data_IF_895061791373
#
_entry.id   IF_895061791373
#
_cell.length_a   1.000
_cell.length_b   1.000
_cell.length_c   1.000
_cell.angle_alpha   90.00
_cell.angle_beta   90.00
_cell.angle_gamma   90.00
#
_symmetry.space_group_name_H-M   'P 1'
#
loop_
_entity.id
_entity.type
_entity.pdbx_description
1 polymer ?
#
# COMPACT_ATOMS: atom_id res chain seq x y z
N UNK A 1 38.26 -19.25 18.39
CA UNK A 1 37.79 -17.45 17.65
C UNK A 1 37.19 -17.91 16.46
N UNK A 2 37.72 -18.49 15.37
CA UNK A 2 36.68 -18.51 14.26
C UNK A 2 35.34 -19.07 14.19
N UNK A 3 35.51 -20.16 15.08
CA UNK A 3 34.22 -20.85 15.34
C UNK A 3 33.04 -19.88 16.23
N UNK A 4 33.61 -18.84 16.99
CA UNK A 4 32.52 -17.80 17.10
C UNK A 4 32.12 -16.89 16.71
N UNK A 5 32.87 -16.46 15.57
CA UNK A 5 33.02 -15.52 14.29
C UNK A 5 31.87 -16.00 13.04
N UNK A 6 31.80 -17.46 12.89
CA UNK A 6 31.24 -17.77 12.21
C UNK A 6 29.79 -17.76 12.60
N UNK A 7 29.54 -18.19 14.11
CA UNK A 7 28.34 -18.62 14.76
C UNK A 7 27.17 -17.24 14.79
N UNK A 8 28.27 -16.26 15.21
CA UNK A 8 27.71 -15.21 15.11
C UNK A 8 27.10 -14.41 13.85
N UNK A 9 27.99 -14.70 12.82
CA UNK A 9 27.58 -13.95 11.51
C UNK A 9 26.13 -14.69 11.00
N UNK A 10 26.50 -16.12 11.00
CA UNK A 10 24.98 -16.90 11.04
C UNK A 10 24.07 -16.33 11.70
N UNK A 11 23.65 -16.16 13.06
CA UNK A 11 22.89 -15.66 13.89
C UNK A 11 22.41 -13.86 13.48
N UNK A 12 23.17 -13.56 12.98
CA UNK A 12 22.58 -12.08 12.25
C UNK A 12 21.77 -11.70 11.20
N UNK A 13 22.23 -13.00 10.33
CA UNK A 13 21.48 -13.58 8.96
C UNK A 13 20.06 -14.10 9.22
N UNK A 14 19.59 -14.44 10.30
CA UNK A 14 18.39 -15.02 10.65
C UNK A 14 17.06 -13.94 11.28
N UNK A 15 17.69 -12.95 11.30
CA UNK A 15 17.59 -11.38 12.14
C UNK A 15 16.32 -10.89 10.79
N UNK A 16 16.53 -11.20 9.76
CA UNK A 16 15.81 -10.84 8.95
C UNK A 16 15.04 -12.01 7.78
N UNK A 17 14.63 -13.20 8.63
CA UNK A 17 13.94 -14.04 8.50
C UNK A 17 12.18 -14.07 8.91
N UNK A 18 12.01 -12.90 9.42
CA UNK A 18 10.40 -13.27 9.67
C UNK A 18 9.76 -13.89 9.31
N UNK A 19 8.71 -14.49 9.64
CA UNK A 19 7.73 -15.43 8.98
C UNK A 19 6.91 -14.60 7.93
N UNK A 20 7.10 -14.77 6.88
CA UNK A 20 6.55 -14.29 5.87
C UNK A 20 4.58 -13.52 6.26
N UNK A 21 4.76 -12.01 6.17
CA UNK A 21 3.45 -11.39 5.96
C UNK A 21 2.01 -11.73 5.75
N UNK A 22 2.31 -12.75 5.39
CA UNK A 22 0.63 -13.73 4.52
C UNK A 22 0.11 -13.17 4.89
N UNK A 23 -1.14 -12.45 4.49
CA UNK A 23 -2.61 -12.43 4.82
C UNK A 23 -2.89 -14.10 5.09
N UNK A 24 -2.93 -14.50 6.18
CA UNK A 24 -3.57 -15.65 6.58
C UNK A 24 -5.02 -15.70 7.03
N UNK A 25 -6.25 -15.47 6.34
CA UNK A 25 -7.44 -15.59 6.12
C UNK A 25 -8.46 -15.28 4.98
N UNK A 26 -9.68 -15.64 5.02
CA UNK A 26 -10.51 -15.33 3.97
C UNK A 26 -11.11 -13.59 4.18
N UNK A 27 -10.59 -12.91 3.03
CA UNK A 27 -10.87 -11.53 2.61
C UNK A 27 -12.51 -11.53 2.75
N UNK A 28 -12.87 -11.04 4.36
CA UNK A 28 -14.12 -10.86 4.63
C UNK A 28 -14.45 -9.12 4.56
N UNK A 29 -13.53 -8.58 4.30
CA UNK A 29 -13.64 -6.65 4.08
C UNK A 29 -14.80 -6.73 3.10
N UNK A 30 -15.40 -5.44 3.46
CA UNK A 30 -15.93 -4.98 2.28
C UNK A 30 -15.00 -4.30 1.05
N UNK A 31 -15.40 -4.38 -0.08
CA UNK A 31 -14.52 -3.58 -0.99
C UNK A 31 -14.58 -1.88 -0.54
N UNK A 32 -13.30 -1.64 -0.61
CA UNK A 32 -13.23 -0.10 -0.03
C UNK A 32 -13.62 0.60 -1.23
N UNK A 33 -14.48 0.57 -2.17
CA UNK A 33 -15.40 1.58 -3.31
C UNK A 33 -16.53 1.46 -2.34
N UNK A 34 -16.71 0.74 -1.73
CA UNK A 34 -18.23 0.72 -0.93
C UNK A 34 -17.91 1.84 -0.14
N UNK A 35 -17.37 3.06 0.04
CA UNK A 35 -17.24 3.67 1.22
C UNK A 35 -17.51 3.33 2.73
N UNK A 36 -17.07 4.06 3.45
CA UNK A 36 -17.03 4.19 4.77
C UNK A 36 -18.42 4.28 5.63
N UNK A 37 -18.98 4.87 4.77
CA UNK A 37 -20.50 5.14 5.53
C UNK A 37 -20.45 6.46 6.27
N UNK A 38 -19.30 7.19 6.40
CA UNK A 38 -19.21 8.35 7.06
C UNK A 38 -19.55 9.48 6.44
N UNK A 39 -19.62 10.42 6.48
CA UNK A 39 -19.54 11.78 5.47
C UNK A 39 -17.87 12.50 5.87
N UNK A 40 -18.05 12.29 7.20
CA UNK A 40 -16.02 13.21 7.17
C UNK A 40 -14.87 12.59 6.59
N UNK A 41 -15.28 10.95 6.32
CA UNK A 41 -14.32 10.76 5.95
C UNK A 41 -14.31 9.91 4.68
N UNK A 42 -15.52 10.93 3.70
CA UNK A 42 -16.10 10.88 2.46
C UNK A 42 -15.73 12.14 2.16
N UNK A 43 -14.88 11.77 0.27
CA UNK A 43 -14.75 13.32 -0.55
C UNK A 43 -16.38 13.72 -0.58
N UNK A 44 -16.39 14.95 -0.73
CA UNK A 44 -17.18 15.72 -1.41
C UNK A 44 -17.76 15.44 -2.64
N UNK A 45 -19.17 15.09 -3.33
CA UNK A 45 -19.57 14.78 -4.48
C UNK A 45 -18.97 13.55 -4.65
N UNK A 46 -18.04 12.33 -3.82
CA UNK A 46 -17.83 11.27 -4.56
C UNK A 46 -19.51 9.89 -4.11
N UNK A 47 -19.49 8.95 -4.57
CA UNK A 47 -20.95 8.00 -4.62
C UNK A 47 -20.14 7.28 -4.26
N UNK A 48 -20.31 6.23 -3.37
CA UNK A 48 -20.15 5.30 -2.53
C UNK A 48 -20.86 3.86 -3.14
N UNK A 49 -19.67 2.97 -3.43
CA UNK A 49 -20.23 1.69 -4.47
C UNK A 49 -19.65 2.34 -6.02
N UNK A 50 -18.99 3.48 -6.29
CA UNK A 50 -18.65 3.94 -8.04
C UNK A 50 -17.21 3.44 -7.86
N UNK A 51 -17.04 2.08 -8.09
CA UNK A 51 -15.72 1.49 -8.28
C UNK A 51 -14.77 2.19 -9.85
N UNK A 52 -15.23 2.89 -10.92
CA UNK A 52 -14.53 3.66 -11.35
C UNK A 52 -14.00 4.95 -10.98
N UNK A 53 -15.17 5.68 -10.39
CA UNK A 53 -14.76 6.74 -9.75
C UNK A 53 -13.39 6.32 -8.76
N UNK A 54 -13.71 5.83 -7.87
CA UNK A 54 -12.81 5.30 -6.51
C UNK A 54 -11.52 4.84 -7.25
N UNK A 55 -11.36 3.91 -8.38
CA UNK A 55 -9.99 3.78 -8.94
C UNK A 55 -9.25 5.01 -9.65
N UNK A 56 -10.23 5.50 -10.33
CA UNK A 56 -9.43 7.07 -11.13
C UNK A 56 -8.88 8.32 -10.07
N UNK A 57 -9.80 8.43 -8.83
CA UNK A 57 -9.32 8.99 -7.81
C UNK A 57 -7.83 8.83 -7.17
N UNK A 58 -8.02 7.09 -7.16
CA UNK A 58 -6.32 6.68 -6.21
C UNK A 58 -4.85 6.79 -7.77
N UNK A 59 -5.58 6.62 -9.28
CA UNK A 59 -4.79 6.80 -10.20
C UNK A 59 -4.48 7.99 -10.10
N UNK A 60 -5.28 8.79 -10.22
CA UNK A 60 -4.79 10.58 -10.45
C UNK A 60 -4.01 10.89 -9.32
N UNK A 61 -4.30 10.43 -7.57
CA UNK A 61 -3.46 10.56 -6.55
C UNK A 61 -1.94 10.18 -6.95
N UNK A 62 -1.62 9.34 -7.38
CA UNK A 62 -0.79 8.67 -7.32
C UNK A 62 0.17 8.80 -8.56
N UNK A 63 -0.46 9.21 -9.51
CA UNK A 63 0.48 10.39 -10.61
C UNK A 63 1.02 11.83 -10.27
N UNK A 64 -0.17 11.94 -8.98
CA UNK A 64 -0.03 13.08 -8.68
C UNK A 64 1.76 13.78 -8.63
N UNK A 65 2.20 14.71 -8.77
CA UNK A 65 3.89 15.23 -8.71
C UNK A 65 4.83 14.02 -9.66
N UNK A 66 4.48 13.58 -10.31
CA UNK A 66 5.34 12.84 -11.42
C UNK A 66 4.92 12.64 -12.73
N UNK A 67 6.25 12.95 -13.37
CA UNK A 67 6.27 13.66 -14.57
C UNK A 67 6.35 14.72 -15.14
N UNK A 68 6.33 15.43 -13.91
CA UNK A 68 5.79 17.33 -14.35
C UNK A 68 6.54 17.91 -15.14
N UNK A 69 7.72 17.83 -15.34
CA UNK A 69 8.59 17.81 -16.41
C UNK A 69 8.07 17.75 -18.25
N UNK A 70 7.48 16.88 -17.87
CA UNK A 70 6.87 16.29 -19.59
C UNK A 70 5.49 17.23 -19.45
N UNK A 71 5.09 17.90 -18.28
CA UNK A 71 3.96 18.95 -18.43
C UNK A 71 4.27 20.28 -18.46
N UNK A 72 5.64 20.42 -18.66
CA UNK A 72 5.91 22.20 -18.48
C UNK A 72 5.84 22.68 -19.85
N UNK A 73 5.45 23.85 -20.50
CA UNK A 73 5.41 24.51 -21.77
C UNK A 73 6.27 24.66 -22.14
N UNK A 74 6.51 24.28 -23.36
CA UNK A 74 7.83 24.49 -24.59
C UNK A 74 8.04 25.97 -24.54
#
# INVERSE_FOLDING_TARGET
MKAAFILCSAAFLVACGEKPQEVKGVRTDKPAYSGTGVAPFTEPGWKAGDKDGWANHLKARAAYGQNDHVRAPK
#
